data_IF_268466970001
#
_entry.id   IF_268466970001
#
_cell.length_a   1.000
_cell.length_b   1.000
_cell.length_c   1.000
_cell.angle_alpha   90.00
_cell.angle_beta   90.00
_cell.angle_gamma   90.00
#
_symmetry.space_group_name_H-M   'P 1'
#
loop_
_entity.id
_entity.type
_entity.pdbx_description
1 polymer ?
#
# COMPACT_ATOMS: atom_id res chain seq x y z
N UNK A 1 -5.73 0.15 -4.24
CA UNK A 1 -4.81 -0.19 -5.04
C UNK A 1 -5.31 -1.51 -5.75
N UNK A 2 -4.36 -2.05 -6.26
CA UNK A 2 -3.49 -3.37 -6.65
C UNK A 2 -1.74 -3.55 -6.19
N UNK A 3 -0.79 -4.26 -6.38
CA UNK A 3 0.27 -3.79 -5.97
C UNK A 3 0.80 -5.23 -7.36
N UNK A 4 1.57 -4.80 -7.94
CA UNK A 4 2.50 -5.94 -9.16
C UNK A 4 3.18 -6.62 -8.62
N UNK A 5 3.29 -7.92 -8.70
CA UNK A 5 4.13 -8.88 -8.41
C UNK A 5 5.43 -8.86 -8.89
N UNK A 6 5.44 -8.52 -10.05
CA UNK A 6 6.53 -8.62 -11.18
C UNK A 6 7.77 -7.34 -11.40
N UNK A 7 6.70 -6.12 -10.81
CA UNK A 7 7.17 -4.79 -11.53
C UNK A 7 7.80 -3.76 -10.20
N UNK A 8 7.40 -4.43 -8.78
CA UNK A 8 7.20 -3.29 -7.69
C UNK A 8 6.85 -2.23 -7.81
N UNK A 9 5.19 -1.75 -8.62
CA UNK A 9 4.56 -0.79 -8.94
C UNK A 9 2.93 -1.29 -8.71
N UNK A 10 2.89 0.05 -8.17
CA UNK A 10 1.32 0.22 -7.25
C UNK A 10 0.53 0.45 -8.61
N UNK A 11 -0.70 0.38 -8.83
CA UNK A 11 -1.51 0.79 -9.67
C UNK A 11 -2.89 0.87 -8.97
N UNK A 12 -3.72 2.20 -9.16
CA UNK A 12 -4.96 2.51 -8.82
C UNK A 12 -5.82 2.30 -9.69
N UNK A 13 -7.04 1.54 -9.13
CA UNK A 13 -7.74 1.26 -9.83
C UNK A 13 -8.99 2.15 -9.40
N UNK A 14 -10.04 3.04 -10.27
CA UNK A 14 -10.90 3.80 -9.96
C UNK A 14 -12.53 3.21 -10.01
N UNK A 15 -12.83 2.57 -9.37
CA UNK A 15 -14.16 2.25 -9.85
C UNK A 15 -15.19 3.70 -8.73
N UNK A 16 -16.10 3.38 -9.97
CA UNK A 16 -17.44 4.37 -9.54
C UNK A 16 -19.22 3.71 -10.24
N UNK A 17 -20.02 3.95 -9.36
CA UNK A 17 -21.41 3.89 -9.98
C UNK A 17 -21.92 5.35 -10.34
N UNK A 18 -22.64 5.22 -11.20
CA UNK A 18 -23.49 5.79 -11.69
C UNK A 18 -25.28 5.67 -10.93
N UNK A 19 -25.95 7.07 -10.55
CA UNK A 19 -27.35 6.98 -10.20
C UNK A 19 -27.54 5.94 -8.78
N UNK A 20 -28.04 5.13 -9.30
CA UNK A 20 -28.86 3.96 -8.20
C UNK A 20 -27.77 2.36 -8.09
N UNK A 21 -27.12 2.46 -9.21
CA UNK A 21 -26.20 1.50 -9.49
C UNK A 21 -25.19 1.35 -7.92
N UNK A 22 -25.66 -0.22 -7.56
CA UNK A 22 -24.31 -0.58 -6.50
C UNK A 22 -22.94 -0.36 -6.81
N UNK A 23 -21.50 0.61 -5.89
CA UNK A 23 -20.27 0.20 -6.28
C UNK A 23 -19.88 -1.06 -6.26
N UNK A 24 -18.98 -1.20 -7.41
CA UNK A 24 -18.56 -2.37 -7.29
C UNK A 24 -17.35 -2.96 -6.01
N UNK A 25 -17.87 -4.37 -5.23
CA UNK A 25 -17.05 -4.88 -4.18
C UNK A 25 -15.70 -4.38 -4.18
N UNK A 26 -14.64 -4.32 -3.06
CA UNK A 26 -13.27 -4.18 -3.43
C UNK A 26 -13.17 -5.58 -3.28
N UNK A 27 -11.88 -6.01 -3.93
CA UNK A 27 -11.25 -7.34 -4.22
C UNK A 27 -10.90 -7.70 -3.11
N UNK A 28 -11.03 -8.78 -2.50
CA UNK A 28 -10.56 -9.34 -1.15
C UNK A 28 -8.84 -9.26 -1.27
N UNK A 29 -8.77 -8.97 0.52
CA UNK A 29 -7.02 -9.40 0.47
C UNK A 29 -6.99 -10.47 0.43
N UNK A 30 -5.65 -10.72 0.26
CA UNK A 30 -5.11 -11.81 -0.30
C UNK A 30 -5.37 -12.73 -1.29
N UNK A 31 -6.04 -12.06 -1.86
CA UNK A 31 -6.48 -12.45 -3.59
C UNK A 31 -4.80 -12.07 -4.63
N UNK A 32 -4.61 -13.19 -5.10
CA UNK A 32 -3.61 -12.83 -6.53
C UNK A 32 -4.80 -12.60 -8.18
N UNK A 33 -4.82 -12.58 -9.43
CA UNK A 33 -4.65 -12.59 -10.51
C UNK A 33 -3.94 -11.72 -11.98
N UNK A 34 -3.66 -12.50 -12.96
CA UNK A 34 -3.40 -11.91 -14.01
C UNK A 34 -4.21 -11.23 -14.73
N UNK A 35 -4.05 -9.44 -14.67
CA UNK A 35 -4.92 -9.03 -15.71
C UNK A 35 -4.16 -8.01 -16.67
N UNK A 36 -4.76 -8.39 -17.96
CA UNK A 36 -4.25 -6.92 -18.84
C UNK A 36 -5.03 -5.81 -18.54
N UNK A 37 -3.99 -4.91 -18.47
CA UNK A 37 -4.70 -3.49 -17.85
C UNK A 37 -3.81 -1.87 -18.89
N UNK A 38 -4.76 -0.89 -19.13
CA UNK A 38 -4.03 -0.09 -19.97
C UNK A 38 -3.62 1.09 -18.95
N UNK A 39 -2.60 1.57 -18.86
CA UNK A 39 -2.31 2.63 -17.95
C UNK A 39 -2.40 4.09 -18.35
N UNK A 40 -3.01 4.78 -17.50
CA UNK A 40 -3.06 6.30 -17.96
C UNK A 40 -1.67 7.18 -17.86
N UNK A 41 -1.47 7.89 -19.15
CA UNK A 41 -0.88 8.66 -19.51
C UNK A 41 -0.23 9.45 -18.75
N UNK A 42 0.68 9.63 -18.01
CA UNK A 42 1.36 10.16 -17.18
C UNK A 42 3.10 10.53 -17.05
N UNK A 43 3.71 11.38 -16.50
CA UNK A 43 5.24 11.74 -16.06
C UNK A 43 5.63 10.16 -15.22
N UNK A 44 4.82 9.82 -14.34
CA UNK A 44 4.77 8.75 -13.52
C UNK A 44 3.24 7.88 -13.27
N UNK A 45 2.96 7.42 -14.09
CA UNK A 45 1.76 6.23 -14.42
C UNK A 45 1.36 5.41 -13.05
N UNK A 46 0.06 6.05 -12.19
CA UNK A 46 -0.07 5.30 -10.64
C UNK A 46 -1.65 4.52 -11.67
N UNK A 47 -2.14 5.11 -12.19
CA UNK A 47 -3.90 4.85 -12.67
C UNK A 47 -3.39 3.91 -13.93
N UNK A 48 -4.55 2.55 -13.56
CA UNK A 48 -4.65 1.66 -14.86
C UNK A 48 -6.37 1.62 -15.13
N UNK A 49 -6.84 1.37 -16.08
CA UNK A 49 -8.12 0.45 -16.08
C UNK A 49 -7.58 -1.16 -16.89
N UNK A 50 -8.66 -1.72 -15.82
CA UNK A 50 -8.46 -3.00 -16.31
C UNK A 50 -9.22 -3.54 -17.35
N UNK A 51 -8.68 -4.28 -18.07
CA UNK A 51 -9.49 -4.67 -19.70
C UNK A 51 -9.87 -6.06 -19.27
N UNK A 52 -9.09 -6.72 -18.86
CA UNK A 52 -9.17 -8.25 -18.44
C UNK A 52 -8.84 -9.22 -17.19
N UNK A 53 -9.72 -9.83 -16.75
CA UNK A 53 -8.79 -10.32 -15.66
C UNK A 53 -9.04 -12.02 -15.74
N UNK A 54 -7.88 -12.79 -14.93
CA UNK A 54 -8.65 -14.38 -14.68
C UNK A 54 -9.32 -14.35 -13.26
N UNK A 55 -9.76 -15.23 -13.10
CA UNK A 55 -10.34 -15.31 -11.79
C UNK A 55 -9.35 -15.72 -10.60
N UNK A 56 -9.97 -15.00 -9.47
CA UNK A 56 -9.46 -14.33 -8.45
C UNK A 56 -8.42 -15.68 -8.12
N UNK A 57 -7.36 -15.59 -7.68
CA UNK A 57 -6.53 -17.18 -7.20
C UNK A 57 -6.27 -16.85 -5.29
N UNK A 58 -5.89 -17.27 -4.65
CA UNK A 58 -5.51 -17.15 -3.30
C UNK A 58 -3.81 -17.38 -3.46
N UNK A 59 -3.44 -15.93 -3.00
CA UNK A 59 -1.96 -16.01 -2.86
C UNK A 59 -1.02 -16.85 -2.14
N UNK A 60 0.21 -17.56 -2.85
CA UNK A 60 0.78 -18.14 -2.02
C UNK A 60 1.97 -17.03 -0.82
N UNK A 61 3.07 -17.72 -0.40
CA UNK A 61 3.32 -16.44 0.29
C UNK A 61 4.31 -15.30 -0.92
N UNK A 62 3.87 -13.98 -0.53
CA UNK A 62 4.41 -13.05 -1.68
C UNK A 62 5.17 -12.12 -0.93
N UNK A 63 6.34 -11.98 -1.42
CA UNK A 63 7.56 -10.94 -0.62
C UNK A 63 7.63 -9.74 -1.87
N UNK A 64 6.76 -8.99 -1.46
CA UNK A 64 6.80 -7.41 -1.98
C UNK A 64 6.69 -6.51 -1.75
N UNK A 65 7.16 -5.64 -2.03
CA UNK A 65 7.53 -3.99 -1.15
C UNK A 65 9.09 -3.70 -1.37
N UNK A 66 8.92 -2.46 -0.25
CA UNK A 66 10.32 -2.27 -0.32
C UNK A 66 10.85 -2.60 1.49
N UNK A 67 11.77 -3.40 1.35
CA UNK A 67 12.79 -4.06 2.92
C UNK A 67 12.86 -2.44 4.13
N UNK A 68 13.60 -1.56 3.49
CA UNK A 68 13.89 -0.45 4.17
C UNK A 68 12.76 0.92 3.87
N UNK A 69 12.63 1.86 5.06
CA UNK A 69 12.21 3.00 4.38
C UNK A 69 12.73 3.75 3.91
N UNK A 70 14.23 4.15 3.55
CA UNK A 70 14.87 4.81 2.70
C UNK A 70 14.82 4.00 0.86
N UNK A 71 14.64 3.30 0.72
CA UNK A 71 14.43 2.65 -0.40
C UNK A 71 12.90 2.94 -1.09
N UNK A 72 11.98 2.59 -0.40
CA UNK A 72 10.74 3.64 -0.61
C UNK A 72 10.76 5.55 -0.91
N UNK A 73 11.86 6.18 0.54
CA UNK A 73 11.66 7.38 -0.19
C UNK A 73 12.63 7.61 -1.26
N UNK A 74 13.96 6.90 -1.61
CA UNK A 74 14.35 7.14 -2.97
C UNK A 74 13.69 7.11 -4.30
N UNK A 75 13.06 5.94 -4.18
CA UNK A 75 11.83 5.64 -5.20
C UNK A 75 10.95 6.70 -5.41
N UNK A 76 10.03 7.27 -4.43
CA UNK A 76 9.45 8.44 -4.27
C UNK A 76 10.09 9.66 -4.96
N UNK A 77 11.47 10.25 -4.19
CA UNK A 77 12.29 10.97 -4.73
C UNK A 77 12.75 10.67 -6.62
N UNK A 78 12.55 9.51 -7.00
CA UNK A 78 12.87 9.44 -8.28
C UNK A 78 11.40 9.53 -8.75
N UNK A 79 10.29 9.73 -8.19
CA UNK A 79 8.70 9.55 -9.31
C UNK A 79 8.62 11.15 -8.98
N UNK A 80 8.95 12.09 -7.55
CA UNK A 80 9.32 13.30 -7.89
C UNK A 80 9.92 13.81 -8.70
N UNK A 81 11.49 13.32 -9.28
CA UNK A 81 11.56 14.26 -10.19
C UNK A 81 11.35 14.15 -11.61
N UNK A 82 10.51 13.10 -11.84
CA UNK A 82 9.94 12.68 -13.32
C UNK A 82 8.20 13.72 -13.13
N UNK A 83 7.42 13.72 -12.08
CA UNK A 83 6.63 14.23 -12.25
C UNK A 83 6.46 15.07 -10.53
N UNK A 84 6.75 16.70 -10.76
CA UNK A 84 6.85 17.11 -9.54
C UNK A 84 5.48 17.49 -8.99
N UNK A 85 4.13 16.85 -9.80
CA UNK A 85 3.31 17.47 -9.08
C UNK A 85 2.21 16.27 -8.14
N UNK A 86 3.37 14.96 -8.17
CA UNK A 86 2.63 13.86 -7.77
C UNK A 86 2.74 13.74 -6.07
N UNK A 87 1.67 14.12 -5.55
CA UNK A 87 0.67 14.62 -4.51
C UNK A 87 1.05 12.98 -3.44
N UNK A 88 0.29 12.27 -4.04
CA UNK A 88 0.61 10.47 -3.14
C UNK A 88 1.41 9.89 -3.91
N UNK A 89 2.44 9.15 -2.78
CA UNK A 89 3.30 7.70 -3.58
C UNK A 89 2.72 6.65 -3.06
N UNK A 90 2.24 5.28 -3.25
CA UNK A 90 1.96 4.83 -3.03
C UNK A 90 3.27 3.68 -2.45
N UNK A 91 3.39 3.47 -0.97
CA UNK A 91 4.31 2.16 -0.59
C UNK A 91 4.05 0.92 0.17
N UNK A 92 4.54 -0.10 -0.41
CA UNK A 92 4.57 -1.52 0.26
C UNK A 92 5.76 -1.63 0.92
N UNK A 93 5.54 -1.24 2.07
CA UNK A 93 6.78 -1.42 3.24
C UNK A 93 7.40 -2.80 4.30
N UNK A 94 8.23 -3.77 4.12
CA UNK A 94 7.76 -4.60 4.76
C UNK A 94 8.90 -4.65 6.05
N UNK A 95 8.45 -5.81 6.57
CA UNK A 95 9.42 -5.80 8.26
C UNK A 95 9.43 -4.47 8.82
N UNK A 96 7.99 -3.83 9.23
CA UNK A 96 8.21 -2.96 9.71
C UNK A 96 7.41 -3.08 11.32
N UNK A 97 7.71 -2.16 12.58
CA UNK A 97 7.05 -2.36 13.80
C UNK A 97 6.50 -0.85 13.76
N UNK A 98 4.93 -0.72 14.46
CA UNK A 98 4.25 0.06 14.51
C UNK A 98 4.92 0.44 16.05
N UNK A 99 5.27 1.66 16.34
CA UNK A 99 5.38 2.26 17.24
C UNK A 99 4.35 3.40 17.80
N UNK A 100 3.74 3.33 19.31
CA UNK A 100 3.46 4.55 19.61
C UNK A 100 4.12 5.56 20.34
N UNK A 101 4.51 6.35 20.18
CA UNK A 101 5.31 7.77 20.88
C UNK A 101 4.36 8.76 21.44
N UNK A 102 4.13 8.67 22.92
CA UNK A 102 3.60 9.69 23.22
C UNK A 102 1.90 10.60 22.52
N UNK A 103 1.39 9.16 21.66
CA UNK A 103 0.48 9.57 20.93
C UNK A 103 0.12 9.92 19.55
N UNK A 104 1.91 9.82 18.73
CA UNK A 104 1.84 9.62 17.38
C UNK A 104 2.98 8.72 17.51
N UNK A 105 2.31 8.08 16.04
CA UNK A 105 2.66 6.29 15.54
C UNK A 105 3.36 6.98 14.75
N UNK A 106 4.22 5.83 14.85
CA UNK A 106 5.50 5.78 14.10
C UNK A 106 5.97 4.35 13.34
N UNK A 107 6.07 4.20 12.06
CA UNK A 107 6.80 2.84 11.48
C UNK A 107 7.99 2.83 11.41
N UNK A 108 8.90 1.64 12.11
CA UNK A 108 10.33 1.83 12.60
C UNK A 108 10.41 0.39 11.32
N UNK A 109 11.73 0.78 10.79
CA UNK A 109 12.14 -0.25 10.09
C UNK A 109 13.24 -0.99 11.00
N UNK A 110 14.19 -1.85 10.17
CA UNK A 110 15.06 -2.97 11.04
C UNK A 110 16.15 -1.79 10.74
N UNK A 111 16.29 -0.80 10.23
CA UNK A 111 17.59 0.24 10.34
C UNK A 111 17.57 1.25 11.15
N UNK A 112 16.12 1.12 12.22
CA UNK A 112 15.67 2.06 12.95
C UNK A 112 15.81 3.71 12.48
N UNK A 113 15.27 3.44 10.90
CA UNK A 113 14.18 4.74 10.25
C UNK A 113 13.10 4.60 10.61
N UNK A 114 12.46 5.59 10.68
CA UNK A 114 10.83 6.20 10.88
C UNK A 114 9.77 6.68 10.09
N UNK A 115 8.91 6.21 9.75
CA UNK A 115 8.19 7.74 9.35
C UNK A 115 6.94 7.24 10.61
N UNK A 116 6.45 8.70 10.21
CA UNK A 116 5.14 9.20 10.53
C UNK A 116 4.04 8.25 10.19
N UNK A 117 3.09 7.76 11.33
CA UNK A 117 2.00 6.85 10.73
C UNK A 117 0.71 7.73 11.30
N UNK A 118 0.09 7.45 10.05
CA UNK A 118 -1.45 7.50 10.11
C UNK A 118 -2.03 6.96 9.67
N UNK A 119 -3.22 6.22 10.66
CA UNK A 119 -4.75 5.45 10.21
C UNK A 119 -5.95 5.98 10.38
N UNK A 120 -6.72 5.78 9.37
CA UNK A 120 -8.47 6.23 9.19
C UNK A 120 -9.15 6.03 10.80
N UNK A 121 -8.93 4.63 11.10
CA UNK A 121 -9.94 4.54 12.04
C UNK A 121 -8.64 3.99 13.48
N UNK A 122 -9.27 3.37 14.34
CA UNK A 122 -8.51 2.92 15.68
C UNK A 122 -7.26 2.34 15.40
N UNK A 123 -6.15 2.65 16.22
CA UNK A 123 -5.03 2.07 16.24
C UNK A 123 -4.61 0.99 16.90
N UNK A 124 -5.34 0.77 17.46
CA UNK A 124 -5.66 -0.91 18.56
C UNK A 124 -5.40 -1.66 17.67
N UNK A 125 -6.37 -2.30 16.39
CA UNK A 125 -5.85 -3.20 15.39
C UNK A 125 -4.56 -3.63 14.96
N UNK A 126 -4.27 -2.48 14.70
CA UNK A 126 -2.69 -2.57 14.24
C UNK A 126 -1.81 -2.27 14.98
N UNK A 127 -2.17 -2.31 16.06
CA UNK A 127 -0.97 -2.51 17.25
C UNK A 127 -1.23 -4.22 17.91
N UNK A 128 -2.64 -4.47 18.07
CA UNK A 128 -2.67 -6.03 18.39
C UNK A 128 -2.10 -7.18 16.80
N UNK A 129 -2.33 -6.94 15.70
CA UNK A 129 -1.81 -7.68 15.08
C UNK A 129 -0.14 -7.51 14.71
N UNK A 130 0.42 -6.51 15.44
CA UNK A 130 2.04 -6.30 15.29
C UNK A 130 2.29 -7.10 16.48
N UNK A 131 1.57 -7.26 17.84
CA UNK A 131 1.98 -7.47 19.02
C UNK A 131 3.54 -6.82 19.19
N UNK A 132 4.22 -6.12 18.80
CA UNK A 132 5.62 -5.65 18.87
C UNK A 132 7.15 -6.38 17.70
N UNK A 133 6.14 -7.07 17.18
CA UNK A 133 7.00 -7.82 16.13
C UNK A 133 6.67 -6.81 14.77
N UNK A 134 7.52 -7.28 13.78
CA UNK A 134 7.37 -6.74 12.32
C UNK A 134 6.15 -7.33 11.85
N UNK A 135 5.67 -6.05 10.86
CA UNK A 135 5.02 -6.28 10.32
C UNK A 135 4.86 -6.43 8.78
N UNK A 136 4.10 -6.13 7.84
CA UNK A 136 4.02 -5.52 6.60
C UNK A 136 2.53 -4.59 6.14
N UNK A 137 2.92 -3.33 5.29
CA UNK A 137 1.60 -2.40 5.78
C UNK A 137 1.72 -1.42 3.66
N UNK A 138 0.52 -1.39 3.94
CA UNK A 138 0.04 -0.75 2.49
C UNK A 138 -0.28 0.49 3.04
N UNK A 139 0.33 1.49 2.07
CA UNK A 139 -0.32 2.72 2.88
C UNK A 139 0.15 3.88 1.65
N UNK A 140 -0.48 5.20 1.38
CA UNK A 140 0.10 6.46 1.07
C UNK A 140 0.99 7.65 1.60
N UNK A 141 1.85 7.33 1.08
CA UNK A 141 2.90 8.71 1.51
C UNK A 141 2.83 9.91 1.03
N UNK A 142 2.13 11.65 1.46
CA UNK A 142 1.81 12.60 1.14
C UNK A 142 3.45 13.52 1.23
N UNK A 143 4.06 13.09 1.44
CA UNK A 143 5.68 13.91 2.02
C UNK A 143 5.57 14.67 2.80
N UNK A 144 4.86 14.04 4.16
CA UNK A 144 5.11 14.37 5.55
C UNK A 144 4.44 13.12 6.53
N UNK A 145 3.18 12.53 5.93
CA UNK A 145 2.63 11.32 6.73
C UNK A 145 2.14 10.12 6.16
N UNK A 146 2.22 9.14 5.94
CA UNK A 146 2.19 8.26 5.97
C UNK A 146 0.68 7.28 6.24
N UNK A 147 0.03 7.38 5.39
CA UNK A 147 -1.59 7.00 5.97
C UNK A 147 -1.78 5.35 5.43
N UNK A 148 -1.70 4.52 6.54
CA UNK A 148 -1.89 3.17 6.26
C UNK A 148 -3.32 2.66 5.59
N UNK A 149 -3.32 1.80 4.91
CA UNK A 149 -4.46 1.06 4.71
C UNK A 149 -4.65 -0.14 4.82
N UNK A 150 -4.04 -1.00 4.89
CA UNK A 150 -3.70 -2.37 5.00
C UNK A 150 -2.50 -2.80 5.52
N UNK A 151 -2.68 -3.95 6.49
CA UNK A 151 -1.35 -4.29 7.20
C UNK A 151 -1.71 -6.02 7.35
N UNK A 152 -0.95 -6.66 7.67
CA UNK A 152 -0.98 -7.79 7.49
C UNK A 152 0.68 -8.42 7.91
N UNK A 153 0.24 -9.92 8.77
CA UNK A 153 1.11 -10.77 8.99
C UNK A 153 1.14 -11.82 7.54
N UNK A 154 1.63 -13.40 8.04
CA UNK A 154 1.53 -14.68 7.76
C UNK A 154 0.56 -14.81 7.83
N UNK A 155 -0.33 -14.46 8.58
CA UNK A 155 -1.43 -15.35 9.16
C UNK A 155 -2.84 -14.57 8.88
N UNK A 156 -2.70 -13.54 9.05
CA UNK A 156 -3.88 -11.98 9.27
C UNK A 156 -3.45 -10.95 8.58
N UNK A 157 -4.75 -10.72 7.95
CA UNK A 157 -4.43 -9.65 7.11
C UNK A 157 -5.95 -8.36 7.86
N UNK A 158 -5.57 -7.25 7.80
CA UNK A 158 -6.76 -6.07 8.14
C UNK A 158 -6.86 -5.07 7.74
N UNK A 159 -7.83 -4.13 6.92
CA UNK A 159 -7.62 -2.78 6.82
C UNK A 159 -7.56 -1.80 7.81
N UNK A 160 -6.98 -0.59 7.42
CA UNK A 160 -6.97 0.43 8.72
C UNK A 160 -7.78 1.51 8.39
#
# INVERSE_FOLDING_TARGET
WLWSLNSQQAALVLQFSVGFQPLPPAWPATQVFDAEVGWYDSAWPQRIAIKSQTPLQVASTITTGYEHIEQALQHQAQALAHNPFLGIFPMLLQQLVPHDDNGQLWLIDSQQHALPLQVAGSVWPLLALSAGHPISIFGEWDGYVFTGLSAWTSQEVISL
#
